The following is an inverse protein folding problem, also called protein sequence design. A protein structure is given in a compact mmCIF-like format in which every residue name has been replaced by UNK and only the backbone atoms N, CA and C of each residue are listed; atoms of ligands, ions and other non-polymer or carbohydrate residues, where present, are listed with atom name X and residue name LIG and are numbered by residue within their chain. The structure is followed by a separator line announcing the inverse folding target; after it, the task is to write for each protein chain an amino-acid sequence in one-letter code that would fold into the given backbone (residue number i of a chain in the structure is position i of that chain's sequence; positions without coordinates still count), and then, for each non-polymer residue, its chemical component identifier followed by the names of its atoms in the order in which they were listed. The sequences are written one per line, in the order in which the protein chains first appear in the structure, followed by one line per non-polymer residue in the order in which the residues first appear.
data_IF_852052686587
#
_entry.id   IF_852052686587
#
_cell.length_a   1.000
_cell.length_b   1.000
_cell.length_c   1.000
_cell.angle_alpha   90.00
_cell.angle_beta   90.00
_cell.angle_gamma   90.00
#
_symmetry.space_group_name_H-M   'P 1'
#
loop_
_entity.id
_entity.type
_entity.pdbx_description
1 polymer ?
#
# COMPACT_ATOMS: atom_id res chain seq x y z
N UNK A 1 -6.01 -7.71 -8.18
CA UNK A 1 -7.06 -8.38 -7.48
C UNK A 1 -7.07 -8.82 -5.49
N UNK A 2 -7.71 -9.28 -4.96
CA UNK A 2 -8.21 -9.19 -3.86
C UNK A 2 -8.03 -10.12 -3.19
N UNK A 3 -6.94 -10.68 -2.14
CA UNK A 3 -7.44 -11.73 -1.61
C UNK A 3 -6.88 -11.68 0.34
N UNK A 4 -7.23 -12.72 1.06
CA UNK A 4 -6.89 -12.99 2.45
C UNK A 4 -5.98 -12.83 2.70
N UNK A 5 -4.91 -13.09 3.74
CA UNK A 5 -3.29 -12.86 3.90
C UNK A 5 -3.09 -14.48 3.52
N UNK A 6 -3.61 -15.48 3.97
CA UNK A 6 -3.71 -17.06 4.03
C UNK A 6 -3.52 -17.39 2.04
N UNK A 7 -3.96 -16.20 1.28
CA UNK A 7 -4.41 -16.80 0.14
C UNK A 7 -3.32 -15.94 -1.01
N UNK A 8 -2.94 -15.17 -0.23
CA UNK A 8 -2.60 -14.02 -1.11
C UNK A 8 -0.92 -14.88 -1.68
N UNK A 9 -1.11 -14.72 -3.31
CA UNK A 9 0.05 -15.28 -3.70
C UNK A 9 1.53 -14.81 -3.01
N UNK A 10 2.36 -15.70 -3.04
CA UNK A 10 3.45 -15.83 -2.23
C UNK A 10 4.57 -14.88 -3.31
N UNK A 11 5.12 -13.76 -2.49
CA UNK A 11 6.00 -12.98 -2.72
C UNK A 11 7.54 -13.59 -2.83
N UNK A 12 8.82 -13.50 -3.84
CA UNK A 12 9.57 -14.04 -3.31
C UNK A 12 10.47 -13.50 -2.11
N UNK A 13 10.20 -12.36 -2.44
CA UNK A 13 10.19 -11.44 -0.60
C UNK A 13 9.40 -10.43 -0.93
N UNK A 14 9.75 -10.31 0.32
CA UNK A 14 8.27 -9.31 0.76
C UNK A 14 7.52 -9.41 2.39
N UNK A 15 7.16 -8.47 2.44
CA UNK A 15 6.30 -8.59 4.09
C UNK A 15 4.99 -9.47 4.38
N UNK A 16 4.37 -9.80 3.46
CA UNK A 16 3.43 -10.72 2.67
C UNK A 16 3.82 -12.39 3.43
N UNK A 17 4.28 -12.19 2.41
CA UNK A 17 5.15 -13.71 2.87
C UNK A 17 5.68 -14.10 4.03
N UNK A 18 6.67 -12.99 4.51
CA UNK A 18 7.10 -13.06 6.56
C UNK A 18 5.69 -13.22 7.08
N UNK A 19 4.99 -12.42 7.14
CA UNK A 19 3.44 -12.30 7.60
C UNK A 19 2.49 -13.67 7.17
N UNK A 20 2.83 -14.31 6.23
CA UNK A 20 1.84 -15.80 6.02
C UNK A 20 2.88 -16.54 6.54
N UNK A 21 3.78 -16.46 6.62
CA UNK A 21 4.99 -17.34 7.54
C UNK A 21 4.94 -17.72 9.11
N UNK A 22 5.03 -16.62 9.59
CA UNK A 22 4.65 -16.34 11.15
C UNK A 22 2.96 -16.17 11.05
N UNK A 23 2.08 -16.25 10.87
CA UNK A 23 0.86 -17.12 10.47
C UNK A 23 0.94 -18.30 10.81
N UNK A 24 1.47 -19.42 9.40
CA UNK A 24 1.88 -20.37 9.51
C UNK A 24 2.06 -21.27 11.36
N UNK A 25 3.20 -20.20 11.68
CA UNK A 25 3.56 -20.89 12.71
C UNK A 25 2.83 -20.77 13.62
N UNK A 26 2.12 -20.11 13.86
CA UNK A 26 1.26 -19.84 14.88
C UNK A 26 1.08 -18.58 15.66
N UNK A 27 1.66 -17.76 15.73
CA UNK A 27 1.90 -16.10 15.77
C UNK A 27 0.49 -15.52 15.37
N UNK A 28 0.37 -14.36 16.42
CA UNK A 28 -1.47 -13.99 16.15
C UNK A 28 -1.18 -12.86 15.20
N UNK A 29 -1.42 -12.90 13.78
CA UNK A 29 -1.35 -11.95 12.88
C UNK A 29 -2.56 -11.28 12.64
N UNK A 30 -2.94 -10.11 12.53
CA UNK A 30 -4.34 -9.51 12.58
C UNK A 30 -4.60 -9.69 11.43
N UNK A 31 -6.29 -10.09 10.71
CA UNK A 31 -6.75 -10.32 10.01
C UNK A 31 -6.59 -8.29 8.81
N UNK A 32 -5.72 -9.71 7.56
CA UNK A 32 -5.11 -8.52 6.57
C UNK A 32 -5.87 -8.72 5.48
N UNK A 33 -6.24 -8.31 4.56
CA UNK A 33 -6.71 -7.89 3.11
C UNK A 33 -5.42 -7.58 2.22
N UNK A 34 -5.13 -8.13 0.84
CA UNK A 34 -3.78 -7.99 0.22
C UNK A 34 -5.03 -7.85 -1.04
N UNK A 35 -4.28 -6.59 -1.99
CA UNK A 35 -4.67 -5.89 -2.48
C UNK A 35 -3.44 -6.25 -3.61
N UNK A 36 -3.41 -6.77 -4.69
CA UNK A 36 -2.47 -7.34 -5.50
C UNK A 36 -2.40 -6.51 -7.23
N UNK A 37 -1.87 -5.93 -7.68
CA UNK A 37 -2.50 -5.61 -9.19
C UNK A 37 -3.33 -4.63 -9.01
N UNK A 38 -4.21 -4.22 -7.88
CA UNK A 38 -5.61 -3.55 -8.07
C UNK A 38 -4.95 -2.42 -8.82
N UNK A 39 -4.30 -1.17 -7.84
CA UNK A 39 -3.70 -0.36 -8.12
C UNK A 39 -3.11 -0.68 -9.73
N UNK A 40 -2.58 -1.37 -10.60
CA UNK A 40 -2.09 -1.28 -11.86
C UNK A 40 -3.31 -1.17 -12.80
N UNK A 41 -4.16 -2.24 -12.29
CA UNK A 41 -5.24 -2.06 -12.94
C UNK A 41 -6.20 -0.96 -13.30
N UNK A 42 -6.06 -0.38 -12.03
CA UNK A 42 -6.74 1.62 -11.99
C UNK A 42 -6.16 2.18 -12.67
N UNK A 43 -4.51 2.07 -12.85
CA UNK A 43 -3.89 2.84 -13.95
C UNK A 43 -4.14 2.77 -15.88
N UNK A 44 -4.21 1.57 -15.44
CA UNK A 44 -4.70 1.34 -17.05
C UNK A 44 -6.02 1.60 -17.33
N UNK A 45 -6.95 2.05 -16.61
CA UNK A 45 -8.23 2.67 -16.92
C UNK A 45 -8.19 3.93 -17.46
N UNK A 46 -9.07 4.83 -18.05
CA UNK A 46 -9.07 6.46 -18.16
C UNK A 46 -7.83 6.53 -19.04
N UNK A 47 -7.20 5.41 -19.68
CA UNK A 47 -6.13 6.81 -20.33
C UNK A 47 -4.61 6.68 -18.74
N UNK A 48 -4.94 6.28 -17.66
CA UNK A 48 -4.59 7.29 -16.17
C UNK A 48 -3.25 7.53 -16.90
N UNK A 49 -2.22 5.92 -16.94
CA UNK A 49 -0.95 6.22 -17.46
C UNK A 49 -0.59 7.43 -18.06
N UNK A 50 -1.28 7.13 -19.44
CA UNK A 50 -0.62 8.47 -20.69
C UNK A 50 -0.87 9.74 -20.15
N UNK A 51 -2.16 10.27 -19.21
CA UNK A 51 -2.39 11.35 -19.06
C UNK A 51 -1.40 11.75 -18.33
N UNK A 52 -1.04 10.93 -17.22
CA UNK A 52 0.48 11.06 -16.17
C UNK A 52 1.83 11.37 -17.11
N UNK A 53 1.99 10.67 -18.09
CA UNK A 53 3.05 10.53 -18.56
C UNK A 53 3.30 11.76 -19.68
N UNK A 54 2.45 11.85 -19.69
CA UNK A 54 2.51 13.52 -20.61
C UNK A 54 2.37 14.99 -19.77
N UNK A 55 2.04 14.72 -18.64
CA UNK A 55 2.17 15.75 -17.51
C UNK A 55 3.41 15.72 -17.28
N UNK A 56 4.67 14.74 -17.05
CA UNK A 56 5.88 14.45 -17.16
C UNK A 56 6.71 15.08 -18.30
N UNK A 57 6.28 15.85 -19.42
CA UNK A 57 7.12 15.57 -20.31
C UNK A 57 7.68 16.65 -20.08
N UNK A 58 9.17 16.43 -20.36
CA UNK A 58 10.38 17.55 -20.33
C UNK A 58 10.49 18.02 -19.21
N UNK A 59 9.94 16.98 -17.39
CA UNK A 59 10.27 17.24 -16.33
C UNK A 59 11.67 17.01 -16.26
N UNK A 60 12.17 15.88 -16.68
CA UNK A 60 13.37 14.93 -16.73
C UNK A 60 14.26 15.63 -17.78
N UNK A 61 15.26 16.48 -18.16
CA UNK A 61 15.86 16.81 -19.14
C UNK A 61 17.27 16.93 -18.76
N UNK A 62 17.96 17.71 -19.24
CA UNK A 62 19.29 17.70 -19.41
C UNK A 62 19.49 18.46 -17.66
N UNK A 63 18.30 19.04 -17.56
CA UNK A 63 18.62 19.37 -16.15
C UNK A 63 16.35 19.37 -15.53
N UNK A 64 16.68 18.80 -14.35
CA UNK A 64 15.15 18.82 -13.79
C UNK A 64 14.51 20.38 -13.69
N UNK A 65 13.69 20.23 -14.39
CA UNK A 65 12.51 21.46 -14.42
C UNK A 65 12.06 21.22 -13.38
N UNK A 66 11.85 21.48 -12.04
CA UNK A 66 11.38 21.97 -11.04
C UNK A 66 9.86 22.62 -10.92
N UNK A 67 9.52 23.88 -11.91
CA UNK A 67 8.37 24.03 -11.42
C UNK A 67 7.17 23.43 -12.70
N UNK A 68 7.75 22.79 -13.25
CA UNK A 68 6.84 21.23 -14.20
C UNK A 68 7.29 20.16 -13.09
N UNK A 69 8.26 19.82 -12.34
CA UNK A 69 7.78 18.69 -11.84
C UNK A 69 6.47 18.62 -10.39
N UNK A 70 6.70 20.16 -9.90
CA UNK A 70 5.36 20.36 -8.70
C UNK A 70 4.45 20.23 -9.85
N UNK A 71 3.88 21.08 -10.91
CA UNK A 71 2.87 20.68 -11.46
C UNK A 71 1.94 19.51 -12.04
N UNK A 72 2.99 18.69 -12.66
CA UNK A 72 3.47 17.69 -12.82
C UNK A 72 2.56 16.38 -11.67
N UNK A 73 3.27 16.56 -10.68
CA UNK A 73 2.64 15.91 -9.04
C UNK A 73 1.60 15.91 -9.33
N UNK A 74 1.51 17.58 -9.16
CA UNK A 74 -0.11 17.92 -8.19
C UNK A 74 -1.33 17.76 -9.16
N UNK A 75 -0.95 17.73 -10.77
CA UNK A 75 -2.05 16.95 -11.86
C UNK A 75 -2.41 15.56 -11.71
N UNK A 76 -1.05 14.88 -11.50
CA UNK A 76 -1.30 13.32 -11.25
C UNK A 76 -1.61 12.86 -10.17
N UNK A 77 -1.82 13.54 -8.44
CA UNK A 77 -2.35 13.49 -7.59
C UNK A 77 -3.79 13.52 -7.36
N UNK A 78 -4.16 14.65 -7.82
CA UNK A 78 -5.43 15.41 -8.40
C UNK A 78 -6.17 14.46 -9.40
N UNK A 79 -5.36 13.67 -10.18
CA UNK A 79 -6.01 12.63 -11.29
C UNK A 79 -6.24 11.52 -10.99
N UNK A 80 -5.85 10.49 -10.02
CA UNK A 80 -6.11 9.19 -9.10
C UNK A 80 -7.34 9.67 -8.34
N UNK A 81 -6.73 11.14 -7.30
CA UNK A 81 -8.19 11.08 -6.49
C UNK A 81 -9.01 11.34 -6.84
N UNK A 82 -9.47 12.02 -8.13
CA UNK A 82 -10.79 12.15 -9.39
C UNK A 82 -10.96 10.96 -10.03
N UNK A 83 -10.23 10.48 -10.60
CA UNK A 83 -10.75 9.12 -11.25
C UNK A 83 -11.59 8.00 -10.71
N UNK A 84 -12.27 7.20 -11.18
CA UNK A 84 -13.55 6.50 -10.96
C UNK A 84 -12.69 5.24 -10.23
N UNK A 85 -12.88 4.15 -9.70
CA UNK A 85 -12.67 3.38 -9.64
C UNK A 85 -13.98 2.13 -10.10
N UNK A 86 -13.58 1.08 -11.37
CA UNK A 86 -15.04 0.38 -11.62
C UNK A 86 -15.58 0.07 -10.36
N UNK A 87 -17.07 -0.02 -10.88
CA UNK A 87 -17.87 0.33 -9.59
C UNK A 87 -17.99 -0.96 -9.23
N UNK A 88 -17.81 -2.41 -9.91
CA UNK A 88 -17.77 -3.78 -10.02
C UNK A 88 -16.37 -3.91 -8.92
N UNK A 89 -14.94 -3.50 -9.49
CA UNK A 89 -14.46 -3.56 -7.97
C UNK A 89 -14.14 -2.88 -6.73
N UNK A 90 -14.63 -1.66 -6.62
CA UNK A 90 -15.60 -0.92 -5.94
C UNK A 90 -16.22 -1.75 -4.59
N UNK A 91 -17.16 -2.35 -5.25
CA UNK A 91 -17.69 -3.23 -4.14
C UNK A 91 -17.15 -4.31 -4.23
N UNK A 92 -16.28 -5.34 -4.94
CA UNK A 92 -15.52 -6.51 -4.47
C UNK A 92 -14.28 -6.26 -3.13
N UNK A 93 -14.23 -4.75 -3.05
CA UNK A 93 -13.25 -4.43 -2.26
C UNK A 93 -14.23 -4.23 -0.85
N UNK A 94 -15.08 -3.53 -0.99
CA UNK A 94 -16.26 -3.45 0.36
C UNK A 94 -16.61 -4.42 0.54
N UNK A 95 -16.67 -5.61 -0.13
CA UNK A 95 -17.38 -6.39 0.03
C UNK A 95 -16.72 -7.86 1.48
N UNK A 96 -15.12 -7.34 0.46
CA UNK A 96 -13.92 -7.87 1.35
C UNK A 96 -13.43 -7.34 2.59
N UNK A 97 -13.85 -6.41 2.94
CA UNK A 97 -13.28 -5.53 3.72
C UNK A 97 -14.07 -6.09 4.84
N UNK A 98 -13.20 -6.05 6.22
CA UNK A 98 -13.59 -6.45 7.27
C UNK A 98 -14.04 -5.62 8.43
N UNK A 99 -14.77 -5.85 9.23
CA UNK A 99 -15.46 -4.67 9.99
C UNK A 99 -14.50 -3.81 11.19
N UNK A 100 -14.56 -2.46 11.72
CA UNK A 100 -14.13 -1.96 12.30
C UNK A 100 -12.83 -1.59 11.98
N UNK A 101 -12.12 -0.60 12.43
CA UNK A 101 -10.92 -0.06 11.97
C UNK A 101 -9.82 -0.69 11.72
N UNK A 102 -9.34 -0.31 10.37
CA UNK A 102 -8.49 -0.60 9.21
C UNK A 102 -7.48 0.30 9.38
N UNK A 103 -5.93 -0.22 9.53
CA UNK A 103 -4.90 0.38 8.70
C UNK A 103 -4.85 0.21 6.89
N UNK A 104 -4.39 1.31 6.54
CA UNK A 104 -4.10 1.11 4.75
C UNK A 104 -2.81 1.72 4.81
N UNK A 105 -1.80 1.21 4.11
CA UNK A 105 -0.73 0.76 3.35
C UNK A 105 -0.41 0.40 2.50
N UNK A 106 1.31 0.47 2.08
CA UNK A 106 1.76 -0.98 1.58
C UNK A 106 2.58 -1.97 2.45
N UNK A 107 2.64 -3.04 1.71
CA UNK A 107 3.66 -3.58 2.42
C UNK A 107 4.87 -2.78 2.41
N UNK A 108 5.87 -3.26 3.20
CA UNK A 108 7.33 -2.75 3.55
C UNK A 108 7.05 -1.57 4.27
N UNK A 109 5.89 -0.61 4.23
CA UNK A 109 5.85 0.77 4.80
C UNK A 109 5.24 0.97 5.55
N UNK A 110 5.55 2.21 6.07
CA UNK A 110 4.84 2.79 7.35
C UNK A 110 3.00 2.99 7.41
N UNK A 111 2.45 2.94 8.26
CA UNK A 111 1.02 3.08 8.10
C UNK A 111 0.24 4.42 7.41
N UNK A 112 -0.06 4.58 6.19
CA UNK A 112 -0.95 5.94 5.61
C UNK A 112 -2.24 6.31 6.17
N UNK A 113 -2.99 5.33 6.95
CA UNK A 113 -4.51 5.76 7.18
C UNK A 113 -5.01 4.58 7.96
N UNK A 114 -5.84 5.13 9.44
CA UNK A 114 -6.53 4.64 9.77
C UNK A 114 -8.08 4.86 9.86
N UNK A 115 -9.12 4.25 9.03
CA UNK A 115 -10.44 3.91 8.84
C UNK A 115 -11.05 3.63 8.97
N UNK A 116 -12.28 4.16 9.61
CA UNK A 116 -13.15 3.30 10.20
C UNK A 116 -14.59 2.70 9.66
N UNK A 117 -14.82 3.66 8.08
CA UNK A 117 -15.81 2.76 7.67
C UNK A 117 -15.21 2.14 6.12
N UNK A 118 -16.37 1.60 5.58
CA UNK A 118 -15.98 0.84 3.92
C UNK A 118 -15.77 1.92 3.33
N UNK A 119 -16.35 2.82 3.33
CA UNK A 119 -16.15 4.06 1.92
C UNK A 119 -14.79 4.68 2.49
N UNK A 120 -14.44 4.93 3.40
CA UNK A 120 -13.32 5.96 4.10
C UNK A 120 -12.46 5.32 4.00
N UNK A 121 -12.43 4.30 3.81
CA UNK A 121 -11.38 2.87 3.22
C UNK A 121 -11.05 3.09 1.95
N UNK A 122 -11.72 2.50 0.98
CA UNK A 122 -11.99 3.08 -0.19
C UNK A 122 -11.19 4.70 -0.56
N UNK A 123 -11.04 5.66 0.01
CA UNK A 123 -11.01 6.94 -0.61
C UNK A 123 -9.16 6.91 0.37
N UNK A 124 -9.44 6.25 1.48
CA UNK A 124 -7.63 6.28 1.88
C UNK A 124 -6.88 5.35 0.71
N UNK A 125 -7.59 3.98 0.14
CA UNK A 125 -6.46 3.52 -0.81
C UNK A 125 -6.40 4.25 -2.20
N UNK A 126 -7.34 5.33 -2.47
CA UNK A 126 -6.74 6.23 -3.69
C UNK A 126 -6.08 7.16 -2.76
N UNK A 127 -6.31 7.67 -2.06
CA UNK A 127 -5.10 8.31 -1.51
C UNK A 127 -3.67 7.90 -1.16
N UNK A 128 -3.53 6.52 -1.18
CA UNK A 128 -2.75 6.22 -0.65
C UNK A 128 -1.15 5.55 -1.92
N UNK A 129 -2.57 5.59 -3.12
CA UNK A 129 -2.06 5.33 -4.53
C UNK A 129 -1.36 6.95 -4.90
N UNK A 130 -2.13 7.63 -4.99
CA UNK A 130 -2.00 9.33 -5.31
C UNK A 130 -0.36 9.60 -4.42
N UNK A 131 -0.44 9.03 -3.30
CA UNK A 131 0.73 9.43 -2.62
C UNK A 131 2.37 9.31 -3.15
N UNK A 132 2.23 8.06 -4.38
CA UNK A 132 3.27 7.76 -4.92
C UNK A 132 3.43 9.08 -6.22
N UNK A 133 2.45 10.17 -6.06
CA UNK A 133 2.71 11.50 -6.87
C UNK A 133 3.03 11.94 -6.64
N UNK A 134 3.62 12.67 -5.24
CA UNK A 134 4.05 13.42 -4.40
C UNK A 134 5.60 13.63 -4.71
N UNK A 135 5.92 14.61 -4.68
CA UNK A 135 7.55 15.38 -5.45
C UNK A 135 8.36 14.90 -4.55
N UNK A 136 8.39 14.39 -3.94
CA UNK A 136 9.28 14.02 -2.82
C UNK A 136 9.53 12.50 -3.44
N UNK A 137 8.41 11.61 -3.39
CA UNK A 137 8.53 10.08 -3.93
C UNK A 137 8.52 10.11 -5.67
N UNK A 138 8.32 11.08 -6.20
CA UNK A 138 8.63 10.94 -7.36
C UNK A 138 10.03 10.99 -7.52
N UNK A 139 10.67 12.26 -6.92
CA UNK A 139 12.94 12.13 -7.40
C UNK A 139 12.99 11.11 -6.74
N UNK A 140 12.62 10.35 -5.88
CA UNK A 140 13.01 8.98 -5.49
C UNK A 140 13.42 8.53 -7.01
N UNK A 141 12.60 8.13 -7.55
CA UNK A 141 12.46 7.18 -8.62
C UNK A 141 12.81 8.08 -10.01
N UNK A 142 12.71 9.19 -10.17
CA UNK A 142 12.92 9.53 -11.34
C UNK A 142 14.31 9.39 -12.12
N UNK A 143 14.49 9.41 -13.19
CA UNK A 143 13.19 9.69 -14.28
C UNK A 143 12.10 8.47 -14.86
N UNK A 144 12.32 7.59 -13.77
CA UNK A 144 11.42 6.40 -14.30
C UNK A 144 10.25 6.41 -13.51
N UNK A 145 8.73 6.91 -14.03
CA UNK A 145 7.61 7.39 -14.02
C UNK A 145 7.33 6.72 -13.17
N UNK A 146 6.72 5.37 -13.75
CA UNK A 146 6.11 4.64 -13.07
C UNK A 146 6.45 3.73 -11.49
N UNK A 147 5.35 4.48 -10.51
CA UNK A 147 5.65 3.81 -8.91
C UNK A 147 5.64 2.03 -8.73
N UNK A 148 6.90 1.70 -8.19
CA UNK A 148 7.07 0.88 -7.64
C UNK A 148 5.93 -0.48 -7.57
N UNK A 149 6.06 -1.17 -7.68
CA UNK A 149 4.68 -2.18 -7.33
C UNK A 149 4.83 -2.63 -6.18
N UNK A 150 3.71 -2.35 -5.65
CA UNK A 150 3.58 -2.97 -3.99
C UNK A 150 2.25 -3.55 -3.48
N UNK A 151 1.53 -4.66 -2.99
CA UNK A 151 0.53 -4.88 -2.45
C UNK A 151 0.40 -3.84 -1.55
N UNK A 152 -0.85 -3.08 -1.82
CA UNK A 152 -1.72 -2.52 -0.66
C UNK A 152 -2.50 -3.54 0.40
N UNK A 153 -2.08 -3.21 1.62
CA UNK A 153 -2.56 -3.79 2.92
C UNK A 153 -4.00 -3.12 3.50
N UNK A 154 -4.78 -3.55 3.75
CA UNK A 154 -5.93 -3.29 4.66
C UNK A 154 -5.80 -3.73 6.05
N UNK A 155 -5.87 -3.54 7.01
CA UNK A 155 -5.50 -4.81 8.37
C UNK A 155 -6.07 -4.24 9.10
N UNK A 156 -7.15 -4.78 10.21
CA UNK A 156 -7.74 -4.81 11.12
C UNK A 156 -6.85 -4.35 12.40
N UNK A 157 -6.96 -3.27 12.87
CA UNK A 157 -6.11 -2.88 13.72
C UNK A 157 -6.73 -1.25 14.45
N UNK A 158 -6.91 -1.88 16.15
CA UNK A 158 -8.31 -0.90 16.86
C UNK A 158 -7.35 0.48 17.30
N UNK A 159 -5.62 0.54 17.27
CA UNK A 159 -5.25 1.72 18.17
C UNK A 159 -3.70 1.92 17.85
N UNK A 160 -3.23 2.47 18.00
CA UNK A 160 -1.28 2.42 18.31
C UNK A 160 -0.87 1.57 17.72
N UNK A 161 -0.17 1.81 16.66
CA UNK A 161 1.42 0.46 16.60
C UNK A 161 2.07 0.77 17.45
N UNK A 162 2.33 -0.46 18.43
CA UNK A 162 3.48 -0.29 19.43
C UNK A 162 4.53 -1.28 18.91
N UNK A 163 6.27 -1.16 18.20
CA UNK A 163 7.19 -1.87 18.54
C UNK A 163 6.84 -3.12 19.68
N UNK A 164 6.88 -4.11 19.41
CA UNK A 164 6.66 -5.62 20.27
C UNK A 164 7.90 -6.14 20.60
N UNK A 165 9.13 -5.96 21.25
CA UNK A 165 10.28 -6.70 21.49
C UNK A 165 10.33 -8.36 21.28
N UNK A 166 8.55 -8.78 22.17
CA UNK A 166 8.58 -10.22 22.41
C UNK A 166 8.57 -11.22 21.13
N UNK A 167 7.32 -10.10 20.36
CA UNK A 167 6.49 -10.74 19.00
C UNK A 167 8.21 -10.56 18.12
N UNK A 168 9.42 -9.44 18.03
CA UNK A 168 10.32 -9.29 17.45
C UNK A 168 10.99 -10.21 17.68
N UNK A 169 11.57 -10.75 18.58
CA UNK A 169 12.59 -11.90 18.84
C UNK A 169 11.83 -13.43 18.16
N UNK A 170 10.78 -13.60 18.77
CA UNK A 170 9.85 -14.60 18.24
C UNK A 170 10.05 -14.62 16.85
N UNK A 171 9.38 -13.52 16.19
CA UNK A 171 9.22 -13.50 14.74
C UNK A 171 10.81 -13.78 13.81
N UNK A 172 11.69 -12.78 14.43
CA UNK A 172 13.06 -12.99 14.09
C UNK A 172 13.50 -14.10 13.50
N UNK A 173 13.48 -15.40 15.02
CA UNK A 173 13.31 -16.82 15.80
C UNK A 173 12.81 -17.63 13.93
N UNK A 174 11.83 -17.51 13.55
CA UNK A 174 10.81 -17.90 12.71
C UNK A 174 11.33 -17.84 11.35
N UNK A 175 11.78 -16.10 11.20
CA UNK A 175 12.04 -16.09 9.40
C UNK A 175 13.75 -15.81 9.11
N UNK A 176 14.16 -16.79 10.49
CA UNK A 176 15.52 -16.88 9.99
C UNK A 176 16.63 -15.67 10.20
N UNK A 177 16.04 -14.59 10.70
CA UNK A 177 16.71 -13.14 10.09
C UNK A 177 16.24 -11.56 11.20
N UNK A 178 16.82 -11.11 12.23
CA UNK A 178 16.47 -10.33 12.50
C UNK A 178 15.46 -9.06 12.26
N UNK A 179 14.26 -9.11 12.86
CA UNK A 179 13.37 -8.28 12.44
C UNK A 179 12.82 -7.50 13.51
N UNK A 180 12.12 -6.41 13.40
CA UNK A 180 11.22 -5.82 14.44
C UNK A 180 9.73 -5.81 14.34
N UNK A 181 8.68 -6.47 14.86
CA UNK A 181 7.29 -6.02 15.15
C UNK A 181 6.70 -5.31 15.40
N UNK A 182 5.88 -4.36 14.26
CA UNK A 182 4.67 -3.33 14.96
C UNK A 182 3.83 -4.47 15.32
N UNK A 183 3.19 -4.24 16.42
CA UNK A 183 1.64 -5.08 17.07
C UNK A 183 1.12 -3.71 17.11
N UNK A 184 -0.86 -4.48 17.33
CA UNK A 184 -1.79 -4.00 17.63
C UNK A 184 -2.56 -4.67 18.66
N UNK A 185 -2.61 -4.59 20.02
CA UNK A 185 -3.66 -5.54 20.72
C UNK A 185 -2.82 -6.94 20.71
N UNK A 186 -1.11 -7.13 20.88
CA UNK A 186 -0.75 -7.88 20.88
C UNK A 186 -0.61 -9.20 19.52
N UNK A 187 -1.20 -8.37 18.66
CA UNK A 187 -1.52 -9.16 17.06
C UNK A 187 -0.36 -8.25 16.27
N UNK A 188 0.71 -9.23 15.29
CA UNK A 188 1.59 -8.87 14.42
C UNK A 188 1.00 -8.10 13.43
N UNK A 189 1.08 -7.11 12.83
CA UNK A 189 0.61 -6.13 12.06
C UNK A 189 1.65 -5.63 10.93
N UNK A 190 2.37 -5.83 11.26
CA UNK A 190 4.04 -4.86 10.26
C UNK A 190 5.14 -5.84 10.62
N UNK A 191 5.91 -6.12 10.11
CA UNK A 191 7.31 -6.77 10.13
C UNK A 191 8.57 -5.74 9.31
N UNK A 192 9.29 -5.20 9.46
CA UNK A 192 10.69 -5.03 9.50
C UNK A 192 11.94 -5.22 9.44
#
# INVERSE_FOLDING_TARGET
MIFSLEQAPAQPLGEVTDLQQLLREGLSVVPTLVLLGVETEFYQLANLAEQIRRAFEGVFGARLDEDKLERACAFAERLLRESYLLPERAEEIRAALPEGPVLVRYAGEAPFGLETGKQETLWALKRLWASRWQVDAVLLRGPHLAPPEAASLVQVAGDELVLDESLSAQASQILGRSVKVWASQGRVVRVV
#
